data_IF_600997509116
#
_entry.id   IF_600997509116
#
_cell.length_a   1.000
_cell.length_b   1.000
_cell.length_c   1.000
_cell.angle_alpha   90.00
_cell.angle_beta   90.00
_cell.angle_gamma   90.00
#
_symmetry.space_group_name_H-M   'P 1'
#
loop_
_entity.id
_entity.type
_entity.pdbx_description
1 polymer ?
#
# COMPACT_ATOMS: atom_id res chain seq x y z
N UNK A 1 -5.36 -25.62 0.32
CA UNK A 1 -5.00 -23.55 0.24
C UNK A 1 -5.31 -23.03 1.69
N UNK A 2 -4.64 -22.63 2.44
CA UNK A 2 -5.23 -21.30 3.46
C UNK A 2 -5.92 -20.25 3.21
N UNK A 3 -7.31 -20.37 3.01
CA UNK A 3 -7.93 -18.66 2.94
C UNK A 3 -8.09 -18.08 3.99
N UNK A 4 -7.00 -16.83 3.80
CA UNK A 4 -6.80 -15.85 5.33
C UNK A 4 -8.34 -15.47 5.26
N UNK A 5 -8.49 -14.39 5.99
CA UNK A 5 -9.83 -13.98 6.54
C UNK A 5 -9.61 -12.24 6.39
N UNK A 6 -10.82 -12.14 6.61
CA UNK A 6 -10.71 -9.98 6.16
C UNK A 6 -10.46 -9.61 7.66
N UNK A 7 -10.65 -10.31 8.59
CA UNK A 7 -10.36 -10.10 10.25
C UNK A 7 -9.15 -10.10 10.86
N UNK A 8 -8.57 -11.11 10.18
CA UNK A 8 -7.15 -11.36 10.28
C UNK A 8 -6.16 -10.45 9.82
N UNK A 9 -6.89 -9.66 8.20
CA UNK A 9 -6.09 -8.46 7.95
C UNK A 9 -6.03 -6.98 8.55
N UNK A 10 -7.61 -6.93 9.08
CA UNK A 10 -7.53 -6.18 9.99
C UNK A 10 -7.11 -5.42 11.31
N UNK A 11 -6.90 -7.14 12.26
CA UNK A 11 -6.32 -7.17 13.35
C UNK A 11 -4.76 -6.93 13.00
N UNK A 12 -4.20 -7.19 11.76
CA UNK A 12 -2.45 -7.11 10.97
C UNK A 12 -2.69 -5.48 11.26
N UNK A 13 -3.31 -4.54 9.84
CA UNK A 13 -2.97 -3.28 10.06
C UNK A 13 -3.13 -2.85 11.61
N UNK A 14 -3.96 -3.13 12.85
CA UNK A 14 -4.00 -2.71 13.77
C UNK A 14 -3.10 -3.06 14.23
N UNK A 15 -2.11 -3.54 14.45
CA UNK A 15 -1.10 -4.15 15.31
C UNK A 15 0.32 -3.54 14.75
N UNK A 16 0.19 -3.48 13.39
CA UNK A 16 1.52 -2.80 13.11
C UNK A 16 1.80 -1.06 12.90
N UNK A 17 2.36 -0.63 13.39
CA UNK A 17 2.22 0.98 12.80
C UNK A 17 3.35 1.48 12.18
N UNK A 18 4.16 0.34 11.51
CA UNK A 18 4.73 1.02 9.91
C UNK A 18 4.28 -0.36 9.13
N UNK A 19 3.82 0.03 8.09
CA UNK A 19 3.22 -0.22 6.66
C UNK A 19 3.55 -0.04 5.46
N UNK A 20 4.37 -1.15 4.86
CA UNK A 20 4.72 -1.16 3.60
C UNK A 20 3.76 -1.87 2.10
N UNK A 21 3.33 -1.31 1.49
CA UNK A 21 2.41 -2.05 0.41
C UNK A 21 3.10 -2.11 -0.88
N UNK A 22 3.24 -3.08 -1.27
CA UNK A 22 3.64 -3.58 -2.75
C UNK A 22 2.64 -3.91 -3.71
N UNK A 23 3.26 -3.89 -5.15
CA UNK A 23 2.63 -4.34 -6.26
C UNK A 23 3.32 -4.97 -7.19
N UNK A 24 3.03 -5.79 -8.32
CA UNK A 24 3.26 -6.50 -9.19
C UNK A 24 4.46 -5.41 -10.19
N UNK A 25 5.16 -6.55 -11.06
CA UNK A 25 6.31 -5.55 -11.91
C UNK A 25 5.52 -5.14 -12.86
N UNK A 26 4.57 -5.41 -13.12
CA UNK A 26 4.03 -5.48 -14.72
C UNK A 26 2.53 -4.49 -14.06
N UNK A 27 2.65 -3.12 -13.09
CA UNK A 27 1.30 -2.75 -12.63
C UNK A 27 0.27 -2.18 -13.99
N UNK A 28 -1.37 -2.53 -13.19
CA UNK A 28 -2.32 -2.18 -14.03
C UNK A 28 -2.87 -1.23 -13.15
N UNK A 29 -4.05 -0.62 -13.60
CA UNK A 29 -4.65 0.44 -13.05
C UNK A 29 -5.43 -0.56 -11.85
N UNK A 30 -5.74 -1.69 -11.71
CA UNK A 30 -6.27 -2.17 -10.23
C UNK A 30 -5.29 -2.71 -9.09
N UNK A 31 -3.81 -2.75 -9.74
CA UNK A 31 -3.20 -3.07 -8.80
C UNK A 31 -2.63 -1.63 -8.45
N UNK A 32 -2.39 -0.02 -8.89
CA UNK A 32 -2.18 1.17 -8.43
C UNK A 32 -2.82 1.61 -7.84
N UNK A 33 -4.38 1.24 -7.85
CA UNK A 33 -5.62 1.58 -7.54
C UNK A 33 -5.73 1.28 -5.75
N UNK A 34 -5.52 -0.11 -6.27
CA UNK A 34 -5.41 -1.51 -4.42
C UNK A 34 -4.57 -0.90 -3.55
N UNK A 35 -3.40 -0.39 -3.99
CA UNK A 35 -2.11 -0.22 -3.60
C UNK A 35 -2.30 1.87 -2.86
N UNK A 36 -2.53 2.36 -3.23
CA UNK A 36 -2.83 3.66 -3.42
C UNK A 36 -4.22 4.02 -1.96
N UNK A 37 -5.03 3.46 -2.67
CA UNK A 37 -6.23 3.45 -1.95
C UNK A 37 -6.43 2.57 -0.60
N UNK A 38 -5.51 1.14 -0.51
CA UNK A 38 -5.06 1.10 0.73
C UNK A 38 -4.60 1.91 2.02
N UNK A 39 -3.58 2.53 0.91
CA UNK A 39 -2.42 3.79 2.02
C UNK A 39 -3.33 4.59 2.25
N UNK A 40 -4.27 5.02 1.40
CA UNK A 40 -4.84 6.51 1.88
C UNK A 40 -6.27 5.93 2.81
N UNK A 41 -6.81 4.75 2.91
CA UNK A 41 -7.81 4.08 3.67
C UNK A 41 -6.84 3.94 4.96
N UNK A 42 -5.85 3.38 5.37
CA UNK A 42 -5.03 3.03 6.07
C UNK A 42 -5.23 4.31 7.24
N UNK A 43 -3.97 5.44 6.58
CA UNK A 43 -3.54 6.90 6.71
C UNK A 43 -5.19 7.44 7.37
N UNK A 44 -6.16 7.46 6.60
CA UNK A 44 -7.77 8.24 7.22
C UNK A 44 -8.04 8.06 8.59
N UNK A 45 -8.21 6.20 8.64
CA UNK A 45 -8.36 5.89 9.94
C UNK A 45 -7.37 5.56 11.14
N UNK A 46 -6.37 5.61 10.68
CA UNK A 46 -5.12 5.41 11.71
C UNK A 46 -4.03 6.50 11.54
N UNK A 47 -4.50 7.98 11.89
CA UNK A 47 -3.63 9.02 11.94
C UNK A 47 -2.08 8.79 12.28
N UNK A 48 -1.87 8.18 13.06
CA UNK A 48 0.03 7.71 13.77
C UNK A 48 0.61 6.67 13.13
N UNK A 49 0.39 5.73 12.23
CA UNK A 49 0.62 5.14 11.67
C UNK A 49 1.04 5.67 10.49
N UNK A 50 2.46 5.07 9.94
CA UNK A 50 3.27 5.28 8.47
C UNK A 50 3.16 4.54 7.85
N UNK A 51 2.53 4.95 6.46
CA UNK A 51 2.14 3.50 5.70
C UNK A 51 2.62 4.46 3.85
N UNK A 52 3.88 2.60 3.51
CA UNK A 52 4.50 3.34 2.18
C UNK A 52 3.69 2.34 1.15
N UNK A 53 3.96 2.77 0.40
CA UNK A 53 3.88 2.46 -1.38
C UNK A 53 5.00 2.19 -2.25
N UNK A 54 5.05 1.16 -2.04
CA UNK A 54 6.64 1.39 -3.15
C UNK A 54 6.36 0.44 -4.37
N UNK A 55 7.83 0.75 -5.52
CA UNK A 55 7.50 0.18 -6.58
C UNK A 55 7.63 1.17 -7.64
N UNK A 56 7.42 1.06 -9.19
CA UNK A 56 7.40 1.64 -9.72
C UNK A 56 5.65 1.98 -11.34
N UNK A 57 5.21 2.79 -11.07
CA UNK A 57 3.97 2.97 -11.81
C UNK A 57 4.35 2.76 -13.12
N UNK A 58 5.36 2.21 -13.55
CA UNK A 58 5.36 2.46 -15.51
C UNK A 58 5.07 3.47 -16.48
N UNK A 59 5.16 4.71 -15.72
CA UNK A 59 3.93 5.80 -16.60
C UNK A 59 3.15 5.11 -16.64
N UNK A 60 2.76 4.08 -15.88
CA UNK A 60 1.30 4.21 -16.39
C UNK A 60 0.03 4.95 -15.77
N UNK A 61 -1.25 5.41 -16.26
CA UNK A 61 -1.98 6.43 -15.90
C UNK A 61 -1.24 7.94 -15.71
N UNK A 62 -0.54 8.56 -16.61
CA UNK A 62 -0.46 9.64 -15.91
C UNK A 62 -0.45 10.97 -15.40
N UNK A 63 -2.20 10.86 -15.70
CA UNK A 63 -3.01 11.60 -15.28
C UNK A 63 -3.21 11.38 -13.56
N UNK A 64 -2.91 10.03 -13.00
CA UNK A 64 -3.16 9.85 -11.75
C UNK A 64 -1.64 10.24 -11.14
N UNK A 65 -1.85 11.40 -10.15
CA UNK A 65 -0.35 11.40 -9.31
C UNK A 65 -0.29 10.73 -8.47
N UNK A 66 0.34 9.66 -8.83
CA UNK A 66 0.51 8.81 -7.59
C UNK A 66 1.82 8.04 -7.84
N UNK A 67 2.88 8.66 -6.61
CA UNK A 67 4.04 9.00 -6.44
C UNK A 67 4.90 7.84 -5.63
N UNK A 68 5.73 6.91 -5.89
CA UNK A 68 5.59 6.01 -4.75
C UNK A 68 6.87 6.26 -3.97
N UNK A 69 7.16 5.88 -2.75
CA UNK A 69 7.52 6.23 -1.76
C UNK A 69 8.98 5.22 -1.86
N UNK A 70 10.42 6.39 -1.44
CA UNK A 70 11.43 5.12 -1.44
C UNK A 70 12.08 4.71 0.04
N UNK A 71 12.25 3.77 0.23
CA UNK A 71 12.76 3.40 1.63
C UNK A 71 13.97 3.09 1.85
N UNK A 72 14.57 3.64 2.57
CA UNK A 72 15.97 3.52 2.70
C UNK A 72 16.18 2.62 4.21
N UNK A 73 17.50 1.90 4.23
CA UNK A 73 18.10 0.78 4.31
C UNK A 73 17.73 1.08 6.45
N UNK A 74 17.21 2.60 6.31
CA UNK A 74 17.30 2.35 8.02
C UNK A 74 15.58 2.71 8.40
N UNK A 75 14.67 2.65 7.71
CA UNK A 75 13.43 2.40 8.15
C UNK A 75 12.72 1.19 8.60
#
# INVERSE_FOLDING_TARGET
>A
MVKGNILQAVQTIEKYDYIVIFHHIRPDGDCLGSQFGLKELIETNYPNKEVKVVGDKKDCFPFLEMNHDHIDHEW
#
